data_IF_810633950537
#
_entry.id   IF_810633950537
#
_cell.length_a   1.000
_cell.length_b   1.000
_cell.length_c   1.000
_cell.angle_alpha   90.00
_cell.angle_beta   90.00
_cell.angle_gamma   90.00
#
_symmetry.space_group_name_H-M   'P 1'
#
loop_
_entity.id
_entity.type
_entity.pdbx_description
1 polymer ?
#
# COMPACT_ATOMS: atom_id res chain seq x y z
N UNK A 1 -5.23 3.37 19.65
CA UNK A 1 -5.04 3.44 18.00
C UNK A 1 -3.87 3.66 17.66
N UNK A 2 -3.10 2.45 17.31
CA UNK A 2 -1.71 2.20 16.50
C UNK A 2 -1.43 3.25 15.08
N UNK A 3 -0.39 4.06 15.05
CA UNK A 3 -0.16 4.73 14.20
C UNK A 3 1.54 5.30 14.08
N UNK A 4 1.48 5.89 12.57
CA UNK A 4 2.99 6.45 12.20
C UNK A 4 2.88 7.92 12.46
N UNK A 5 3.55 7.95 13.59
CA UNK A 5 3.94 9.50 13.84
C UNK A 5 5.50 9.78 13.12
N UNK A 6 5.34 10.72 12.21
CA UNK A 6 6.68 11.55 11.34
C UNK A 6 6.67 12.99 11.81
N UNK A 7 7.67 13.09 12.26
CA UNK A 7 8.07 14.63 12.91
C UNK A 7 9.61 14.84 12.20
N UNK A 8 9.23 16.55 11.86
CA UNK A 8 10.66 17.08 11.22
C UNK A 8 11.32 16.24 9.61
N UNK A 9 10.49 15.57 9.25
CA UNK A 9 11.14 14.67 8.34
C UNK A 9 11.55 15.61 7.19
N UNK A 10 12.58 14.96 6.75
CA UNK A 10 13.48 15.89 5.65
C UNK A 10 14.24 14.10 5.43
N UNK A 11 13.70 14.47 3.53
CA UNK A 11 15.36 13.49 2.70
C UNK A 11 15.11 13.89 1.36
N UNK A 12 16.75 14.50 1.61
CA UNK A 12 17.52 14.72 0.61
C UNK A 12 18.21 13.81 -0.31
N UNK A 13 18.20 13.67 -1.41
CA UNK A 13 18.74 12.47 -2.35
C UNK A 13 20.51 13.19 -2.80
N UNK A 14 21.82 12.74 -2.67
CA UNK A 14 22.84 13.40 -2.88
C UNK A 14 23.01 12.57 -3.99
N UNK A 15 23.40 13.34 -5.63
CA UNK A 15 23.73 12.76 -6.67
C UNK A 15 24.90 14.03 -7.17
N UNK A 16 25.46 12.97 -7.91
CA UNK A 16 26.90 14.28 -8.62
C UNK A 16 27.13 15.48 -7.96
N UNK A 17 27.56 15.73 -6.77
CA UNK A 17 27.39 16.90 -5.73
C UNK A 17 26.23 17.74 -6.38
N UNK A 18 24.83 17.76 -6.25
CA UNK A 18 23.68 17.90 -6.50
C UNK A 18 22.85 17.49 -5.51
N UNK A 19 22.50 18.06 -4.71
CA UNK A 19 21.56 18.14 -3.28
C UNK A 19 20.53 18.18 -3.78
N UNK A 20 19.14 17.22 -3.90
CA UNK A 20 17.77 17.20 -3.85
C UNK A 20 16.88 16.56 -3.35
N UNK A 21 16.92 18.22 -2.45
CA UNK A 21 15.44 17.54 -1.40
C UNK A 21 14.30 17.26 -1.38
N UNK A 22 13.54 16.25 -1.67
CA UNK A 22 12.71 15.47 -2.14
C UNK A 22 11.32 16.03 -0.86
N UNK A 23 11.57 16.05 0.61
CA UNK A 23 10.98 16.40 1.38
C UNK A 23 11.70 17.42 2.44
N UNK A 24 10.87 17.80 3.08
CA UNK A 24 11.85 19.07 4.05
C UNK A 24 10.38 19.82 5.10
N UNK A 25 10.76 19.54 6.48
CA UNK A 25 10.40 19.66 8.05
C UNK A 25 8.46 18.96 7.47
N UNK A 26 8.43 17.87 7.25
CA UNK A 26 7.45 16.84 6.65
C UNK A 26 7.05 16.44 8.28
N UNK A 27 5.56 16.88 8.54
CA UNK A 27 4.98 16.53 9.28
C UNK A 27 3.87 16.09 9.42
N UNK A 28 3.67 14.27 10.01
CA UNK A 28 2.16 13.70 10.06
C UNK A 28 2.06 12.54 10.70
N UNK A 29 0.73 12.10 10.39
CA UNK A 29 0.25 11.05 11.01
C UNK A 29 -0.70 10.12 10.14
N UNK A 30 -0.16 8.84 10.58
CA UNK A 30 -0.82 7.73 9.69
C UNK A 30 -1.43 7.23 10.28
N UNK A 31 -2.68 6.45 9.98
CA UNK A 31 -3.46 5.62 11.18
C UNK A 31 -2.97 3.96 10.76
N UNK A 32 -2.84 3.55 11.75
CA UNK A 32 -2.61 1.77 11.36
C UNK A 32 -3.50 1.28 11.56
N UNK A 33 -4.72 1.61 11.63
CA UNK A 33 -6.04 0.85 11.26
C UNK A 33 -7.47 1.00 10.81
N UNK A 34 -6.69 1.97 9.49
CA UNK A 34 -7.67 2.26 8.24
C UNK A 34 -6.64 2.30 6.97
N UNK A 35 -7.54 2.42 6.11
CA UNK A 35 -6.60 2.14 4.84
C UNK A 35 -6.38 4.26 4.45
N UNK A 36 -5.15 4.55 4.68
CA UNK A 36 -4.89 5.19 3.86
C UNK A 36 -4.48 5.42 2.33
N UNK A 37 -4.97 6.37 1.75
CA UNK A 37 -3.67 6.65 0.44
C UNK A 37 -3.00 7.48 0.24
N UNK A 38 -2.03 7.24 0.01
CA UNK A 38 -0.95 8.21 -0.61
C UNK A 38 -0.98 8.97 -2.20
N UNK A 39 -1.24 9.88 -2.06
CA UNK A 39 -1.64 10.41 -3.57
C UNK A 39 -0.79 11.54 -4.29
N UNK A 40 -0.12 11.31 -5.38
CA UNK A 40 0.19 12.22 -5.98
C UNK A 40 0.63 11.94 -7.58
N UNK A 41 1.63 12.88 -8.06
CA UNK A 41 1.99 13.09 -9.31
C UNK A 41 3.14 11.79 -9.63
N UNK A 42 3.63 11.38 -10.71
CA UNK A 42 4.97 10.74 -10.84
C UNK A 42 5.69 11.37 -10.31
N UNK A 43 7.06 11.08 -9.96
CA UNK A 43 7.90 11.77 -9.07
C UNK A 43 8.11 11.89 -7.67
N UNK A 44 6.31 12.49 -7.20
CA UNK A 44 6.67 13.34 -6.21
C UNK A 44 6.95 13.24 -4.75
N UNK A 45 7.67 11.71 -4.93
CA UNK A 45 8.00 10.69 -3.48
C UNK A 45 6.97 9.92 -2.73
N UNK A 46 6.16 9.43 -3.31
CA UNK A 46 5.19 8.55 -2.34
C UNK A 46 5.72 7.30 -2.07
N UNK A 47 6.52 6.47 -3.32
CA UNK A 47 7.34 5.52 -3.29
C UNK A 47 8.50 5.71 -1.77
N UNK A 48 9.06 6.68 -1.99
CA UNK A 48 10.19 7.26 -0.94
C UNK A 48 9.45 7.31 -0.04
N UNK A 49 8.32 7.58 0.63
CA UNK A 49 7.53 7.90 2.13
C UNK A 49 7.21 6.42 2.44
N UNK A 50 6.68 5.68 1.52
CA UNK A 50 6.22 4.56 1.89
C UNK A 50 7.84 3.49 2.33
N UNK A 51 8.59 3.80 1.03
CA UNK A 51 9.97 3.00 1.69
C UNK A 51 10.50 3.56 3.13
N UNK A 52 10.14 4.87 3.46
CA UNK A 52 10.67 5.16 4.94
C UNK A 52 9.89 4.70 5.68
N UNK A 53 8.72 4.82 5.99
CA UNK A 53 7.94 4.03 6.78
C UNK A 53 7.57 2.56 6.94
N UNK A 54 8.26 1.47 5.77
CA UNK A 54 8.80 0.62 5.73
C UNK A 54 10.17 0.37 6.28
N UNK A 55 11.13 1.12 6.75
CA UNK A 55 12.41 1.59 7.11
C UNK A 55 13.30 0.92 6.26
N UNK A 56 12.93 0.91 4.88
CA UNK A 56 13.72 0.07 3.50
C UNK A 56 14.66 1.63 3.14
N UNK A 57 14.15 2.76 3.56
CA UNK A 57 14.84 3.91 2.83
C UNK A 57 15.38 4.93 4.25
N UNK A 58 16.41 5.69 4.11
CA UNK A 58 17.20 6.23 5.57
C UNK A 58 16.27 7.77 4.73
N UNK A 59 16.12 8.44 6.00
CA UNK A 59 15.58 9.39 6.44
C UNK A 59 17.24 10.62 6.58
N UNK A 60 16.71 11.94 5.85
CA UNK A 60 18.29 12.91 6.04
C UNK A 60 18.10 13.49 7.67
N UNK A 61 16.95 13.83 8.16
CA UNK A 61 16.89 14.44 9.63
C UNK A 61 15.26 13.95 9.89
N UNK A 62 14.87 14.45 11.08
CA UNK A 62 13.44 13.97 11.64
C UNK A 62 13.17 12.87 12.13
N UNK A 63 12.11 12.14 12.68
CA UNK A 63 11.82 10.65 13.18
C UNK A 63 10.56 10.26 12.45
N UNK A 64 10.72 9.16 12.55
CA UNK A 64 9.51 7.93 11.95
C UNK A 64 8.97 7.37 13.39
N UNK A 65 8.38 7.40 14.06
CA UNK A 65 7.47 6.12 15.20
C UNK A 65 6.74 5.63 14.83
N UNK A 66 6.37 3.85 15.24
CA UNK A 66 5.15 3.42 15.19
C UNK A 66 5.03 3.56 16.68
N UNK A 67 3.39 4.06 16.87
CA UNK A 67 3.21 4.03 18.35
C UNK A 67 1.53 2.84 18.13
N UNK A 68 1.77 2.17 19.12
CA UNK A 68 1.29 1.13 19.27
C UNK A 68 0.61 1.02 21.10
N UNK A 69 -0.82 1.32 21.28
CA UNK A 69 -1.53 0.93 22.35
C UNK A 69 -0.36 0.01 23.39
N UNK A 70 -0.73 -1.07 23.05
CA UNK A 70 0.22 -2.52 23.33
C UNK A 70 1.93 -1.95 23.60
N UNK A 71 2.47 -1.07 24.71
CA UNK A 71 3.58 -0.70 24.61
C UNK A 71 4.42 -2.49 24.56
N UNK A 72 5.56 -1.90 23.35
CA UNK A 72 6.79 -3.07 22.83
C UNK A 72 6.74 -3.89 22.23
N UNK A 73 5.30 -3.82 21.16
CA UNK A 73 5.65 -5.16 19.56
C UNK A 73 6.11 -4.80 19.16
N UNK A 74 7.12 -5.75 18.64
CA UNK A 74 7.52 -5.40 17.23
C UNK A 74 6.44 -5.71 16.16
N UNK A 75 6.04 -5.16 15.39
CA UNK A 75 4.92 -4.86 14.35
C UNK A 75 5.53 -5.31 13.14
N UNK A 76 4.93 -6.09 12.59
CA UNK A 76 5.28 -6.01 11.21
C UNK A 76 4.45 -5.91 9.96
N UNK A 77 5.56 -5.24 9.24
CA UNK A 77 5.27 -4.83 7.77
C UNK A 77 4.91 -5.82 6.71
N UNK A 78 3.66 -6.26 5.49
CA UNK A 78 3.67 -6.80 4.67
C UNK A 78 3.87 -5.49 3.58
N UNK A 79 4.83 -5.91 2.92
CA UNK A 79 5.18 -4.95 1.16
C UNK A 79 4.81 -5.67 0.05
N UNK A 80 3.98 -4.85 -0.67
CA UNK A 80 3.83 -5.25 -1.89
C UNK A 80 4.23 -4.05 -3.00
N UNK A 81 5.58 -4.27 -3.64
CA UNK A 81 6.15 -3.25 -4.67
C UNK A 81 5.39 -3.28 -5.69
N UNK A 82 5.09 -2.32 -6.80
CA UNK A 82 4.79 -1.81 -7.66
C UNK A 82 5.17 -3.01 -8.89
N UNK A 83 6.63 -3.80 -8.91
CA UNK A 83 7.06 -4.83 -9.34
C UNK A 83 6.96 -6.05 -8.46
N UNK A 84 5.65 -7.19 -8.96
CA UNK A 84 5.51 -8.38 -8.13
C UNK A 84 6.83 -9.32 -7.67
N UNK A 85 7.93 -8.84 -8.20
CA UNK A 85 9.64 -9.17 -7.31
C UNK A 85 8.78 -10.88 -7.06
N UNK A 86 8.08 -11.77 -7.54
CA UNK A 86 8.35 -13.23 -7.62
C UNK A 86 9.52 -13.75 -7.58
N UNK A 87 10.19 -14.72 -6.78
CA UNK A 87 10.97 -15.72 -6.92
C UNK A 87 10.50 -16.72 -8.19
N UNK A 88 11.27 -16.56 -9.29
CA UNK A 88 11.03 -16.72 -10.96
C UNK A 88 11.81 -18.47 -10.76
N UNK A 89 12.04 -18.96 -9.92
CA UNK A 89 11.94 -20.31 -9.57
C UNK A 89 11.13 -21.24 -8.44
N UNK A 90 10.21 -19.99 -8.19
CA UNK A 90 9.59 -20.69 -7.26
C UNK A 90 7.89 -20.96 -7.63
N UNK A 91 7.57 -22.14 -7.59
CA UNK A 91 5.85 -22.32 -7.52
C UNK A 91 5.04 -20.81 -7.56
N UNK A 92 3.58 -20.43 -7.13
CA UNK A 92 3.42 -19.72 -6.83
C UNK A 92 3.17 -20.12 -5.37
N UNK A 93 2.55 -21.16 -5.27
CA UNK A 93 2.40 -21.56 -3.43
C UNK A 93 3.79 -21.39 -3.18
N UNK A 94 4.87 -21.23 -3.30
CA UNK A 94 6.00 -21.70 -2.77
C UNK A 94 6.48 -20.05 -2.86
N UNK A 95 6.24 -19.53 -3.74
CA UNK A 95 6.49 -17.90 -3.51
C UNK A 95 5.18 -17.27 -2.22
N UNK A 96 4.10 -17.68 -2.25
CA UNK A 96 3.38 -17.09 -0.83
C UNK A 96 4.24 -17.96 0.44
N UNK A 97 4.98 -18.92 0.02
CA UNK A 97 5.04 -19.66 1.91
C UNK A 97 6.89 -18.89 1.93
N UNK A 98 7.15 -18.21 1.16
CA UNK A 98 8.62 -17.96 0.98
C UNK A 98 9.16 -17.57 3.01
N UNK A 99 8.36 -17.12 3.33
CA UNK A 99 8.82 -16.39 4.71
C UNK A 99 8.37 -17.55 5.99
N UNK A 100 7.49 -18.74 5.68
CA UNK A 100 7.32 -19.46 6.37
C UNK A 100 8.62 -20.84 6.98
N UNK A 101 9.25 -19.91 7.36
CA UNK A 101 10.28 -21.12 7.56
C UNK A 101 9.71 -22.39 9.04
N UNK A 102 9.03 -22.07 9.27
CA UNK A 102 7.90 -22.81 10.31
C UNK A 102 7.34 -23.90 9.61
N UNK A 103 6.93 -23.91 8.83
CA UNK A 103 5.81 -24.92 7.73
C UNK A 103 4.33 -24.82 8.34
N UNK A 104 4.23 -23.38 9.23
CA UNK A 104 2.76 -23.07 9.54
C UNK A 104 1.89 -22.54 8.63
N UNK A 105 2.45 -22.63 7.49
CA UNK A 105 1.08 -22.15 6.50
C UNK A 105 0.59 -23.45 5.71
N UNK A 106 -0.32 -23.51 6.15
CA UNK A 106 -1.38 -25.24 5.37
C UNK A 106 -1.25 -24.63 4.31
N UNK A 107 -2.06 -26.30 3.51
CA UNK A 107 -2.17 -26.13 2.08
C UNK A 107 -3.87 -25.30 1.87
N UNK A 108 -4.53 -25.40 3.21
CA UNK A 108 -5.67 -24.86 3.11
C UNK A 108 -5.80 -23.23 3.37
N UNK A 109 -4.86 -22.68 4.07
CA UNK A 109 -4.62 -21.24 3.60
C UNK A 109 -3.71 -20.84 2.74
N UNK A 110 -3.33 -21.49 2.01
CA UNK A 110 -2.52 -20.92 0.56
C UNK A 110 -3.95 -21.00 -0.50
N UNK A 111 -4.71 -22.00 -0.11
CA UNK A 111 -6.06 -22.46 -1.22
C UNK A 111 -6.85 -21.19 -0.92
N UNK A 112 -7.15 -20.61 0.20
CA UNK A 112 -7.76 -19.21 0.95
C UNK A 112 -6.98 -17.74 0.31
N UNK A 113 -5.72 -18.10 0.64
CA UNK A 113 -5.28 -16.63 -0.26
C UNK A 113 -5.22 -16.86 -1.81
N UNK A 114 -4.97 -17.82 -1.92
CA UNK A 114 -5.21 -18.02 -3.27
C UNK A 114 -6.62 -17.44 -4.46
N UNK A 115 -7.76 -17.66 -3.42
CA UNK A 115 -8.91 -17.53 -3.52
C UNK A 115 -9.17 -15.81 -3.40
N UNK A 116 -8.79 -15.68 -2.03
CA UNK A 116 -8.97 -13.65 -2.42
C UNK A 116 -8.08 -13.10 -2.82
N UNK A 117 -7.29 -13.66 -4.17
CA UNK A 117 -6.94 -12.85 -5.04
C UNK A 117 -7.33 -13.15 -6.56
N UNK A 118 -8.25 -14.54 -6.73
CA UNK A 118 -9.12 -14.43 -7.59
C UNK A 118 -7.89 -15.41 -8.50
N UNK A 119 -6.76 -16.79 -7.76
CA UNK A 119 -6.15 -17.41 -8.60
C UNK A 119 -5.86 -18.93 -8.23
N UNK A 120 -7.17 -19.21 -7.83
CA UNK A 120 -7.35 -20.52 -6.91
C UNK A 120 -6.48 -22.27 -7.73
N UNK A 121 -6.53 -21.72 -9.00
CA UNK A 121 -6.07 -22.61 -10.46
C UNK A 121 -4.40 -22.65 -10.61
N UNK A 122 -3.89 -21.84 -9.70
CA UNK A 122 -2.53 -20.73 -10.16
C UNK A 122 -1.98 -21.42 -9.67
N UNK A 123 -1.78 -22.29 -8.48
CA UNK A 123 -1.13 -22.72 -7.65
C UNK A 123 0.08 -23.26 -7.81
N UNK A 124 0.33 -24.24 -8.58
CA UNK A 124 1.26 -25.23 -9.40
C UNK A 124 2.46 -24.35 -10.61
N UNK A 125 1.44 -22.97 -10.97
CA UNK A 125 2.55 -22.31 -12.22
C UNK A 125 3.23 -21.86 -11.30
N UNK A 126 5.02 -21.40 -12.72
CA UNK A 126 5.85 -20.71 -11.95
C UNK A 126 5.25 -19.17 -12.31
N UNK A 127 6.21 -17.79 -12.20
CA UNK A 127 6.06 -17.06 -12.61
C UNK A 127 6.13 -16.35 -14.17
N UNK A 128 7.00 -17.04 -14.77
CA UNK A 128 6.94 -16.89 -16.16
C UNK A 128 5.60 -17.16 -16.95
N UNK A 129 4.84 -17.96 -15.98
CA UNK A 129 3.40 -18.70 -17.24
C UNK A 129 2.28 -17.75 -16.49
N UNK A 130 2.79 -16.66 -15.85
CA UNK A 130 1.51 -15.73 -14.92
C UNK A 130 1.68 -14.39 -15.80
N UNK A 131 0.64 -13.71 -16.24
CA UNK A 131 0.53 -12.13 -16.72
C UNK A 131 1.16 -11.46 -15.76
N UNK A 132 1.49 -10.13 -15.42
CA UNK A 132 2.07 -8.97 -15.01
C UNK A 132 1.05 -8.89 -13.89
N UNK A 133 -0.31 -8.88 -14.33
CA UNK A 133 -1.54 -8.85 -13.21
C UNK A 133 -1.63 -9.97 -12.13
N UNK A 134 -2.04 -10.73 -13.06
CA UNK A 134 -1.74 -12.04 -11.43
C UNK A 134 -0.12 -12.23 -10.97
N UNK A 135 0.81 -12.13 -11.86
CA UNK A 135 2.15 -11.57 -10.58
C UNK A 135 1.88 -10.81 -9.65
N UNK A 136 1.14 -9.63 -9.54
CA UNK A 136 1.14 -8.30 -8.96
C UNK A 136 -0.21 -9.18 -7.89
N UNK A 137 -1.28 -10.09 -8.00
CA UNK A 137 -2.01 -10.56 -7.54
C UNK A 137 -1.27 -11.90 -6.23
N UNK A 138 -0.63 -12.56 -6.86
CA UNK A 138 0.51 -13.61 -6.30
C UNK A 138 1.03 -13.02 -4.97
N UNK A 139 1.78 -11.57 -5.29
CA UNK A 139 2.63 -10.49 -4.79
C UNK A 139 1.62 -10.15 -3.37
N UNK A 140 -0.12 -10.08 -3.71
CA UNK A 140 -0.54 -9.63 -2.77
C UNK A 140 -0.89 -10.42 -1.77
N UNK A 141 -1.41 -11.92 -2.21
CA UNK A 141 -1.35 -12.99 -1.38
C UNK A 141 -0.13 -13.06 -0.73
N UNK A 142 1.26 -13.27 -1.21
CA UNK A 142 2.14 -13.27 -0.24
C UNK A 142 2.52 -12.65 0.68
N UNK A 143 2.17 -11.18 0.49
CA UNK A 143 2.16 -9.89 1.78
C UNK A 143 1.09 -10.31 2.67
N UNK A 144 -0.07 -11.37 2.58
CA UNK A 144 -1.14 -11.89 3.12
C UNK A 144 -0.79 -12.91 4.17
N UNK A 145 -0.27 -13.61 3.53
CA UNK A 145 0.39 -14.71 4.43
C UNK A 145 1.23 -14.54 5.29
N UNK A 146 2.13 -13.18 5.32
CA UNK A 146 2.81 -13.06 5.99
C UNK A 146 2.10 -12.76 7.44
N UNK A 147 0.80 -12.32 7.50
CA UNK A 147 0.51 -11.95 8.47
C UNK A 147 0.58 -10.98 9.16
N UNK A 148 0.73 -9.85 8.15
CA UNK A 148 1.26 -7.90 8.60
C UNK A 148 0.16 -7.77 9.68
N UNK A 149 0.89 -6.93 10.61
CA UNK A 149 0.09 -5.58 11.45
C UNK A 149 -0.46 -4.24 10.32
N UNK A 150 0.31 -4.27 9.55
CA UNK A 150 -0.11 -3.17 8.35
C UNK A 150 0.34 -3.65 7.30
N UNK A 151 -0.58 -3.50 5.84
CA UNK A 151 0.30 -3.68 4.34
C UNK A 151 0.19 -2.42 4.06
N UNK A 152 1.85 -2.19 3.54
CA UNK A 152 1.91 -1.06 2.46
C UNK A 152 1.93 -1.95 1.13
N UNK A 153 1.57 -1.01 -0.07
CA UNK A 153 1.06 -1.27 -1.54
C UNK A 153 1.31 -0.12 -2.26
N UNK A 154 2.81 -0.35 -3.20
CA UNK A 154 3.38 1.04 -3.95
C UNK A 154 2.62 0.46 -5.44
N UNK A 155 2.08 1.53 -6.05
CA UNK A 155 0.90 1.44 -6.67
C UNK A 155 0.86 -0.43 -7.46
N UNK A 156 -0.42 -0.79 -6.63
CA UNK A 156 -0.03 -2.16 -7.06
C UNK A 156 -1.73 -2.73 -8.16
N UNK A 157 -2.08 -1.54 -8.62
CA UNK A 157 -3.13 -1.87 -9.28
C UNK A 157 -2.78 -1.26 -11.08
N UNK A 158 -1.35 -1.12 -10.96
CA UNK A 158 -1.09 0.12 -12.23
C UNK A 158 -0.93 -1.00 -13.36
N UNK A 159 -0.91 -1.85 -13.36
CA UNK A 159 -0.79 -2.78 -14.55
C UNK A 159 -2.03 -3.73 -14.86
N UNK A 160 -2.99 -3.05 -14.15
CA UNK A 160 -4.37 -3.99 -14.52
C UNK A 160 -5.44 -3.77 -15.20
N UNK A 161 -6.13 -3.95 -16.04
CA UNK A 161 -7.81 -3.57 -16.46
C UNK A 161 -8.23 -3.23 -15.65
N UNK A 162 -9.56 -2.45 -16.16
CA UNK A 162 -10.36 -1.80 -15.22
C UNK A 162 -11.33 -2.57 -14.36
N UNK A 163 -12.02 -3.87 -15.23
CA UNK A 163 -12.40 -4.90 -14.47
C UNK A 163 -12.06 -5.68 -13.10
N UNK A 164 -10.75 -5.85 -13.14
CA UNK A 164 -9.85 -6.63 -12.65
C UNK A 164 -9.12 -5.96 -11.72
N UNK A 165 -8.76 -4.65 -11.60
CA UNK A 165 -8.88 -3.59 -10.71
C UNK A 165 -10.09 -3.19 -10.35
N UNK A 166 -11.28 -3.42 -10.19
CA UNK A 166 -12.49 -2.91 -9.55
C UNK A 166 -12.57 -4.37 -8.89
N UNK A 167 -12.30 -5.46 -9.21
CA UNK A 167 -12.54 -6.55 -8.31
C UNK A 167 -11.69 -6.95 -7.08
N UNK A 168 -10.14 -6.11 -7.35
CA UNK A 168 -9.21 -5.89 -6.22
C UNK A 168 -9.22 -4.86 -5.63
N UNK A 169 -9.74 -3.44 -6.04
CA UNK A 169 -10.40 -2.68 -5.23
C UNK A 169 -11.40 -3.22 -4.40
N UNK A 170 -12.46 -3.86 -4.43
CA UNK A 170 -12.93 -4.77 -3.47
C UNK A 170 -12.71 -5.84 -2.54
N UNK A 171 -11.87 -6.55 -3.07
CA UNK A 171 -11.36 -7.74 -2.20
C UNK A 171 -10.63 -6.87 -1.05
N UNK A 172 -9.69 -5.80 -1.44
CA UNK A 172 -8.79 -4.80 -0.76
C UNK A 172 -9.76 -4.46 0.82
N UNK A 173 -11.24 -3.82 0.44
CA UNK A 173 -11.92 -3.54 0.76
C UNK A 173 -12.06 -4.59 2.14
N UNK A 174 -12.58 -5.70 1.41
CA UNK A 174 -13.05 -6.78 2.41
C UNK A 174 -11.92 -7.26 2.90
N UNK A 175 -11.19 -7.29 2.79
CA UNK A 175 -9.55 -7.75 3.67
C UNK A 175 -9.44 -6.65 5.07
N UNK A 176 -9.69 -5.68 4.38
CA UNK A 176 -9.33 -4.33 5.71
C UNK A 176 -10.88 -4.95 6.85
N UNK A 177 -12.16 -5.14 6.36
CA UNK A 177 -13.22 -5.45 6.78
C UNK A 177 -13.22 -6.27 8.08
N UNK A 178 -12.34 -7.21 7.53
CA UNK A 178 -12.58 -8.54 8.51
C UNK A 178 -10.83 -8.58 9.15
N UNK A 179 -10.04 -8.36 8.39
CA UNK A 179 -8.59 -8.34 9.47
C UNK A 179 -8.58 -6.94 10.68
N UNK A 180 -9.22 -6.26 10.34
CA UNK A 180 -9.22 -4.66 10.59
C UNK A 180 -7.73 -3.88 10.60
N UNK A 181 -6.75 -4.94 9.95
CA UNK A 181 -5.31 -4.39 9.62
C UNK A 181 -5.04 -2.90 8.86
N UNK A 182 -4.30 -2.40 9.23
CA UNK A 182 -3.89 -0.76 8.29
C UNK A 182 -3.47 -1.27 6.57
N UNK A 183 -4.21 -0.56 6.16
CA UNK A 183 -3.48 -0.69 4.72
C UNK A 183 -2.96 0.99 4.42
N UNK A 184 -1.46 1.13 4.22
CA UNK A 184 -1.16 2.52 3.09
C UNK A 184 -1.07 1.97 1.91
N UNK A 185 -1.61 2.43 0.80
CA UNK A 185 -1.71 2.38 -0.38
C UNK A 185 -1.67 3.90 -1.61
N UNK A 186 -0.53 3.85 -2.40
CA UNK A 186 0.55 4.48 -3.09
C UNK A 186 -0.36 3.94 -4.49
N UNK A 187 -1.07 5.29 -4.68
CA UNK A 187 -1.77 5.48 -5.95
C UNK A 187 -1.10 7.16 -6.99
N UNK A 188 -1.45 6.96 -8.09
CA UNK A 188 -1.41 8.38 -8.89
C UNK A 188 -3.21 8.70 -9.30
N UNK A 189 -4.00 7.88 -9.26
CA UNK A 189 -5.30 7.43 -9.71
C UNK A 189 -6.05 8.63 -8.29
N UNK A 190 -6.76 9.06 -8.68
CA UNK A 190 -7.52 9.76 -8.17
C UNK A 190 -9.43 9.35 -7.40
N UNK A 191 -9.99 8.20 -8.65
CA UNK A 191 -10.90 7.37 -8.46
C UNK A 191 -10.80 6.73 -7.69
N UNK A 192 -9.87 5.60 -7.93
CA UNK A 192 -8.65 4.50 -6.78
C UNK A 192 -8.77 5.18 -5.37
N UNK A 193 -8.21 6.58 -5.15
CA UNK A 193 -7.90 6.75 -4.09
C UNK A 193 -9.34 7.23 -3.60
N UNK A 194 -9.96 7.73 -4.01
CA UNK A 194 -11.44 8.16 -3.40
C UNK A 194 -12.46 6.50 -3.11
N UNK A 195 -12.47 5.88 -4.12
CA UNK A 195 -12.82 4.40 -3.96
C UNK A 195 -12.89 4.17 -2.58
N UNK A 196 -10.90 3.32 -2.28
CA UNK A 196 -10.75 2.73 -0.83
C UNK A 196 -10.43 3.35 -0.22
N UNK A 197 -10.31 4.84 -0.11
CA UNK A 197 -9.61 4.76 1.04
C UNK A 197 -10.41 5.80 2.69
N UNK A 198 -9.43 5.61 3.55
CA UNK A 198 -10.55 6.46 5.06
C UNK A 198 -9.90 8.12 4.83
N UNK A 199 -8.91 7.38 4.85
CA UNK A 199 -7.69 8.88 4.73
C UNK A 199 -6.78 9.03 3.45
N UNK A 200 -7.36 10.31 2.66
CA UNK A 200 -5.92 10.64 1.92
C UNK A 200 -4.88 11.49 1.81
N UNK A 201 -3.80 11.34 1.59
CA UNK A 201 -2.66 12.14 1.92
C UNK A 201 -2.16 12.91 0.30
N UNK A 202 -2.66 14.12 0.03
CA UNK A 202 -1.93 14.15 -1.35
C UNK A 202 -0.83 14.72 -0.71
N UNK A 203 -0.05 14.14 -2.03
CA UNK A 203 1.56 14.77 -2.05
C UNK A 203 1.70 15.74 -3.53
N UNK A 204 1.78 17.34 -2.97
CA UNK A 204 2.44 17.73 -4.40
C UNK A 204 3.32 19.43 -3.37
N UNK A 205 3.95 19.34 -4.67
CA UNK A 205 5.23 20.25 -4.85
C UNK A 205 6.02 20.25 -3.47
N UNK A 206 6.23 19.18 -2.35
CA UNK A 206 6.61 19.33 -1.08
C UNK A 206 5.80 19.13 0.01
N UNK A 207 4.53 19.71 -0.37
CA UNK A 207 3.67 19.65 0.62
C UNK A 207 2.64 19.03 0.94
N UNK A 208 2.07 18.44 1.69
CA UNK A 208 0.80 17.04 2.17
C UNK A 208 -0.35 17.90 2.84
N UNK A 209 -1.00 17.25 2.33
CA UNK A 209 -2.68 17.88 2.47
C UNK A 209 -3.45 16.13 3.29
N UNK A 210 -3.83 16.37 4.51
CA UNK A 210 -4.93 15.17 4.51
C UNK A 210 -6.29 15.00 4.40
N UNK A 211 -7.75 14.69 3.53
CA UNK A 211 -8.77 14.39 3.63
C UNK A 211 -9.28 13.27 4.39
N UNK A 212 -9.94 13.36 5.21
CA UNK A 212 -10.71 12.30 5.94
C UNK A 212 -11.97 12.24 5.26
N UNK A 213 -12.44 10.82 4.43
CA UNK A 213 -13.36 10.32 4.27
C UNK A 213 -14.55 9.57 5.01
N UNK A 214 -15.76 10.69 5.74
CA UNK A 214 -16.50 9.63 6.91
C UNK A 214 -17.29 8.50 5.84
N UNK A 215 -17.62 8.57 4.48
CA UNK A 215 -18.62 7.83 4.22
C UNK A 215 -18.06 5.98 4.12
N UNK A 216 -18.85 5.06 4.85
CA UNK A 216 -18.14 3.61 4.44
C UNK A 216 -18.00 3.37 3.24
N UNK A 217 -17.31 2.76 3.26
CA UNK A 217 -16.86 1.52 1.93
C UNK A 217 -17.99 0.51 1.74
N UNK A 218 -18.14 -0.02 0.49
CA UNK A 218 -17.88 0.74 -1.33
C UNK A 218 -18.14 2.07 -0.93
N UNK A 219 -17.54 2.60 -1.44
CA UNK A 219 -18.17 4.48 -1.79
C UNK A 219 -18.44 4.65 -3.36
N UNK A 220 -19.88 5.58 -3.71
CA UNK A 220 -20.60 5.60 -4.60
C UNK A 220 -19.33 6.81 -5.16
N UNK A 221 -18.61 6.89 -6.13
CA UNK A 221 -17.69 7.88 -6.37
C UNK A 221 -18.41 9.23 -7.69
N UNK A 222 -19.49 8.86 -8.14
CA UNK A 222 -20.51 9.82 -8.55
C UNK A 222 -21.42 10.37 -7.72
N UNK A 223 -21.68 10.47 -6.29
CA UNK A 223 -22.31 11.05 -4.89
C UNK A 223 -21.50 12.37 -5.62
N UNK A 224 -22.34 13.90 -5.16
CA UNK A 224 -21.91 15.44 -5.31
C UNK A 224 -20.57 15.44 -3.99
N UNK A 225 -20.60 15.13 -3.06
CA UNK A 225 -19.08 15.19 -2.29
C UNK A 225 -18.37 14.81 -2.46
N UNK A 226 -18.40 13.56 -3.69
CA UNK A 226 -17.04 12.80 -3.85
C UNK A 226 -16.71 13.83 -5.11
N UNK A 227 -17.27 14.79 -6.33
CA UNK A 227 -17.00 14.76 -7.59
C UNK A 227 -16.73 16.51 -6.93
N UNK A 228 -16.34 17.17 -5.73
CA UNK A 228 -16.41 17.99 -5.08
C UNK A 228 -14.59 18.45 -4.84
N UNK A 229 -14.63 16.94 -3.68
CA UNK A 229 -13.59 16.34 -3.18
C UNK A 229 -12.47 16.06 -4.24
N UNK A 230 -12.54 15.64 -6.02
CA UNK A 230 -12.11 14.88 -6.56
C UNK A 230 -12.10 16.50 -7.50
N UNK A 231 -12.53 17.36 -7.47
CA UNK A 231 -12.11 18.78 -8.12
C UNK A 231 -11.02 19.66 -7.47
N UNK A 232 -11.32 19.23 -5.93
CA UNK A 232 -10.03 19.85 -4.58
C UNK A 232 -8.97 19.45 -5.27
N UNK A 233 -8.69 17.90 -4.78
CA UNK A 233 -7.62 17.34 -5.25
C UNK A 233 -6.75 17.78 -6.54
N UNK A 234 -7.77 17.41 -7.59
CA UNK A 234 -7.29 18.38 -8.91
C UNK A 234 -6.39 19.32 -8.69
N UNK A 235 -6.88 20.37 -8.06
CA UNK A 235 -6.47 21.86 -8.27
C UNK A 235 -5.19 21.44 -7.39
N UNK A 236 -4.94 20.91 -6.25
CA UNK A 236 -3.54 20.64 -5.42
C UNK A 236 -2.75 20.26 -6.65
N UNK A 237 -2.90 19.15 -7.63
CA UNK A 237 -2.01 18.24 -8.28
C UNK A 237 -1.80 19.01 -9.45
N UNK A 238 -2.42 20.28 -9.81
CA UNK A 238 -1.85 20.98 -11.21
C UNK A 238 -0.26 21.77 -11.00
#
# INVERSE_FOLDING_TARGET
MSKFIIKNLEKTFINDNKNNTLFRDINLEISADKITVILGKSGCGKTTLLRIIAGLEKISSGTVEYLDDEKNKDYKIGLVFQESRLMPWLSVEDNIKIHDTKNKISTSDIDRFLDLVSLKDCKKLFPNALSGGMSNRVAIARALAYNPDILLMDEPFSALDYFTRKNLQQTLIEIFKNTKKGIIFVTHDIDEAITIANDIIVISNGNFKTFTIKDPQPKDIDKLEFLELKKEIKKLLK
#
